data_IF_758247096148
#
_entry.id   IF_758247096148
#
_cell.length_a   1.000
_cell.length_b   1.000
_cell.length_c   1.000
_cell.angle_alpha   90.00
_cell.angle_beta   90.00
_cell.angle_gamma   90.00
#
_symmetry.space_group_name_H-M   'P 1'
#
loop_
_entity.id
_entity.type
_entity.pdbx_description
1 polymer ?
#
# COMPACT_ATOMS: atom_id res chain seq x y z
N UNK A 1 6.21 -16.69 -7.83
CA UNK A 1 5.82 -16.48 -6.10
C UNK A 1 5.07 -15.94 -6.00
N UNK A 2 3.45 -16.00 -5.61
CA UNK A 2 2.59 -15.15 -5.35
C UNK A 2 2.68 -14.56 -3.61
N UNK A 3 2.83 -13.81 -3.66
CA UNK A 3 2.41 -13.03 -1.94
C UNK A 3 0.94 -12.65 -1.74
N UNK A 4 0.57 -13.08 -0.29
CA UNK A 4 -0.99 -13.35 0.39
C UNK A 4 -0.87 -12.49 1.95
N UNK A 5 -1.35 -11.44 1.97
CA UNK A 5 -2.01 -10.93 3.20
C UNK A 5 -1.83 -12.10 4.11
N UNK A 6 -3.34 -13.50 4.02
CA UNK A 6 -2.65 -14.25 5.44
C UNK A 6 -2.52 -15.38 4.38
N UNK A 7 -2.58 -16.55 5.28
CA UNK A 7 -1.85 -17.90 5.39
C UNK A 7 -3.32 -18.56 4.70
N UNK A 8 -4.65 -17.91 5.42
CA UNK A 8 -5.95 -18.67 4.51
C UNK A 8 -6.32 -18.25 3.35
N UNK A 9 -5.92 -17.33 2.26
CA UNK A 9 -5.93 -16.90 1.17
C UNK A 9 -4.79 -16.85 -0.17
N UNK A 10 -3.77 -17.43 1.11
CA UNK A 10 -2.78 -18.57 -0.34
C UNK A 10 -3.19 -20.16 0.07
N UNK A 11 -3.70 -20.09 0.58
CA UNK A 11 -3.91 -22.06 1.22
C UNK A 11 -5.30 -21.72 -0.03
N UNK A 12 -6.04 -20.92 -0.19
CA UNK A 12 -7.00 -20.87 -0.91
C UNK A 12 -6.69 -20.92 -2.53
N UNK A 13 -5.84 -19.61 -2.51
CA UNK A 13 -5.40 -19.22 -4.17
C UNK A 13 -4.58 -20.87 -4.39
N UNK A 14 -3.69 -21.57 -3.83
CA UNK A 14 -3.29 -23.05 -4.39
C UNK A 14 -4.65 -23.88 -4.91
N UNK A 15 -5.33 -24.12 -3.78
CA UNK A 15 -6.60 -24.94 -4.21
C UNK A 15 -7.21 -24.24 -5.97
N UNK A 16 -7.22 -23.12 -6.00
CA UNK A 16 -7.69 -22.79 -7.32
C UNK A 16 -6.61 -23.04 -8.62
N UNK A 17 -5.66 -23.30 -8.19
CA UNK A 17 -4.78 -24.12 -9.63
C UNK A 17 -5.09 -24.96 -9.67
N UNK A 18 -5.92 -25.04 -11.26
CA UNK A 18 -6.55 -26.30 -11.54
C UNK A 18 -6.00 -27.37 -11.63
N UNK A 19 -4.63 -27.54 -11.39
CA UNK A 19 -4.03 -28.69 -11.15
C UNK A 19 -2.58 -28.38 -10.16
N UNK A 20 -3.36 -28.34 -8.88
CA UNK A 20 -2.45 -27.82 -7.66
C UNK A 20 -1.66 -29.32 -7.68
N UNK A 21 0.19 -29.14 -8.07
CA UNK A 21 1.11 -30.21 -8.05
C UNK A 21 0.53 -30.98 -6.28
N UNK A 22 1.28 -31.81 -5.62
CA UNK A 22 1.41 -32.20 -4.21
C UNK A 22 2.32 -32.00 -3.23
N UNK A 23 3.17 -31.37 -4.17
CA UNK A 23 3.85 -30.04 -3.04
C UNK A 23 4.25 -28.82 -3.24
N UNK A 24 3.62 -28.27 -2.23
CA UNK A 24 3.51 -27.04 -1.58
C UNK A 24 3.90 -26.50 -0.58
N UNK A 25 4.43 -25.58 0.04
CA UNK A 25 4.65 -25.47 1.32
C UNK A 25 4.22 -23.42 1.07
N UNK A 26 4.11 -23.38 2.53
CA UNK A 26 3.56 -21.94 2.93
C UNK A 26 4.33 -21.21 3.96
N UNK A 27 5.19 -20.29 3.46
CA UNK A 27 6.10 -19.67 4.25
C UNK A 27 5.82 -18.60 5.14
N UNK A 28 5.84 -18.41 6.19
CA UNK A 28 5.85 -17.12 7.11
C UNK A 28 6.93 -16.24 6.67
N UNK A 29 6.78 -15.09 5.78
CA UNK A 29 7.82 -14.13 5.52
C UNK A 29 7.89 -12.54 5.88
N UNK A 30 8.73 -12.06 6.68
CA UNK A 30 8.49 -10.82 7.14
C UNK A 30 8.83 -9.87 5.82
N UNK A 31 8.40 -9.24 5.59
CA UNK A 31 8.26 -8.01 4.42
C UNK A 31 8.33 -6.70 4.16
N UNK A 32 9.61 -5.93 4.04
CA UNK A 32 9.70 -5.08 4.05
C UNK A 32 8.49 -4.27 3.12
N UNK A 33 7.73 -3.18 3.51
CA UNK A 33 7.04 -2.60 2.57
C UNK A 33 7.69 -1.45 2.19
N UNK A 34 7.44 -0.70 1.17
CA UNK A 34 7.60 0.78 0.72
C UNK A 34 6.76 1.78 2.37
N UNK A 35 8.16 2.46 2.62
CA UNK A 35 7.18 3.13 3.99
C UNK A 35 6.82 4.30 3.78
N UNK A 36 5.80 4.55 4.58
CA UNK A 36 4.77 5.58 4.67
C UNK A 36 5.61 6.76 4.25
N UNK A 37 5.05 7.62 3.92
CA UNK A 37 5.22 9.12 3.85
C UNK A 37 4.30 9.92 5.34
N UNK A 38 4.91 10.28 6.16
CA UNK A 38 4.06 11.04 7.62
C UNK A 38 4.69 12.06 8.04
N UNK A 39 3.65 12.75 7.77
CA UNK A 39 3.38 14.48 8.08
C UNK A 39 3.16 14.41 9.50
N UNK A 40 4.23 15.42 10.50
CA UNK A 40 4.02 15.46 11.81
C UNK A 40 4.43 16.55 12.61
N UNK A 41 4.11 17.10 13.55
CA UNK A 41 4.65 17.39 14.75
C UNK A 41 5.60 16.90 15.23
N UNK A 42 7.04 17.32 14.98
CA UNK A 42 7.97 16.30 15.83
C UNK A 42 7.66 16.16 17.52
N UNK A 43 8.18 15.49 18.12
CA UNK A 43 7.75 14.79 19.90
C UNK A 43 8.33 16.08 20.16
N UNK A 44 7.87 16.55 21.42
CA UNK A 44 8.03 18.04 22.40
C UNK A 44 7.64 17.05 23.76
N UNK A 45 8.31 17.66 25.13
CA UNK A 45 7.86 17.72 26.04
C UNK A 45 6.09 17.26 26.17
N UNK A 46 5.82 16.32 27.13
CA UNK A 46 4.33 16.13 27.06
C UNK A 46 3.22 16.44 27.45
N UNK A 47 3.33 17.50 28.30
CA UNK A 47 2.47 18.85 28.92
C UNK A 47 2.64 19.59 27.08
N UNK A 48 3.67 20.06 26.96
CA UNK A 48 3.52 20.78 25.72
C UNK A 48 2.50 20.15 24.27
N UNK A 49 3.09 18.59 24.00
CA UNK A 49 2.32 18.09 23.33
C UNK A 49 1.04 18.04 23.60
N UNK A 50 0.19 17.45 24.96
CA UNK A 50 -0.89 17.70 25.58
C UNK A 50 -1.30 18.76 24.77
N UNK A 51 -1.25 19.90 25.22
CA UNK A 51 -1.71 21.05 25.25
C UNK A 51 -1.96 21.84 23.40
N UNK A 52 -0.83 21.29 22.92
CA UNK A 52 -0.76 21.62 21.20
C UNK A 52 -1.72 20.55 20.51
N UNK A 53 -1.98 19.40 21.34
CA UNK A 53 -3.11 18.69 20.65
C UNK A 53 -4.17 19.11 20.93
N UNK A 54 -4.52 19.66 22.25
CA UNK A 54 -5.92 20.27 22.59
C UNK A 54 -6.35 21.15 21.39
N UNK A 55 -5.37 22.16 21.32
CA UNK A 55 -5.24 23.52 20.62
C UNK A 55 -5.99 22.95 18.81
N UNK A 56 -4.99 21.89 18.19
CA UNK A 56 -5.29 21.43 17.14
C UNK A 56 -6.42 21.22 16.98
N UNK A 57 -6.94 20.31 17.88
CA UNK A 57 -8.59 19.91 18.01
C UNK A 57 -9.43 20.81 18.07
N UNK A 58 -9.52 21.94 19.13
CA UNK A 58 -10.07 22.63 18.91
C UNK A 58 -10.05 23.66 18.01
N UNK A 59 -9.56 23.59 16.80
CA UNK A 59 -9.11 24.44 15.40
C UNK A 59 -9.88 23.37 14.60
N UNK A 60 -10.44 22.34 14.67
CA UNK A 60 -10.63 21.16 13.54
C UNK A 60 -10.08 20.45 12.88
N UNK A 61 -9.10 20.72 13.46
CA UNK A 61 -7.28 19.79 12.35
C UNK A 61 -7.46 18.29 13.25
N UNK A 62 -7.87 17.86 12.09
CA UNK A 62 -7.34 15.98 12.39
C UNK A 62 -6.44 15.56 12.64
N UNK A 63 -5.74 15.26 13.60
CA UNK A 63 -4.54 15.16 14.31
C UNK A 63 -4.61 14.26 15.51
N UNK A 64 -3.52 13.63 15.18
CA UNK A 64 -3.36 12.35 16.88
C UNK A 64 -2.34 12.68 17.47
N UNK A 65 -2.45 12.33 18.74
CA UNK A 65 -0.87 12.11 19.87
C UNK A 65 -0.33 11.00 19.38
N UNK A 66 0.95 10.76 19.25
CA UNK A 66 1.85 9.55 19.30
C UNK A 66 2.09 9.01 20.91
N UNK A 67 1.71 7.98 21.64
CA UNK A 67 1.71 7.42 22.91
C UNK A 67 3.10 6.69 23.02
N UNK A 68 3.36 5.81 21.96
CA UNK A 68 4.44 5.31 22.09
C UNK A 68 5.66 5.23 21.38
N UNK A 69 6.92 4.58 21.18
CA UNK A 69 7.55 4.32 20.40
C UNK A 69 8.84 5.74 20.39
N UNK A 70 9.76 5.46 18.96
CA UNK A 70 10.73 6.55 19.30
C UNK A 70 10.05 8.00 18.81
N UNK A 71 8.53 8.06 17.87
CA UNK A 71 8.27 9.38 18.14
C UNK A 71 6.82 9.69 18.93
N UNK A 72 7.39 9.32 20.37
CA UNK A 72 6.68 9.44 21.52
C UNK A 72 6.28 11.14 21.73
N UNK A 73 5.42 11.36 22.36
CA UNK A 73 4.33 12.67 21.67
C UNK A 73 4.76 13.41 20.61
N UNK A 74 5.05 12.98 19.54
CA UNK A 74 4.59 13.97 18.35
C UNK A 74 3.38 13.62 18.16
N UNK A 75 2.53 14.55 17.21
CA UNK A 75 1.37 14.82 16.86
C UNK A 75 1.50 14.43 15.11
N UNK A 76 0.45 13.16 15.04
CA UNK A 76 0.35 12.88 13.25
C UNK A 76 -0.93 13.76 12.91
N UNK A 77 0.06 14.08 11.92
CA UNK A 77 -1.42 15.40 10.86
C UNK A 77 -1.61 14.28 9.50
N UNK A 78 -1.11 13.06 9.28
CA UNK A 78 -1.18 12.31 8.63
C UNK A 78 -0.42 11.40 8.08
N UNK A 79 -0.87 9.75 7.44
CA UNK A 79 0.14 8.98 6.80
C UNK A 79 -0.42 9.09 5.20
N UNK A 80 0.54 8.58 4.31
CA UNK A 80 0.38 8.83 3.14
C UNK A 80 0.97 7.71 2.33
N UNK A 81 0.79 7.26 1.23
CA UNK A 81 1.71 6.07 0.40
C UNK A 81 1.97 6.87 -0.57
N UNK A 82 1.61 8.00 -0.96
CA UNK A 82 2.16 9.16 -1.94
C UNK A 82 2.33 9.98 -1.41
N UNK A 83 4.16 9.72 -1.57
CA UNK A 83 4.88 11.36 -1.87
C UNK A 83 4.06 12.53 -1.86
N UNK A 84 3.75 12.93 -3.16
CA UNK A 84 3.27 14.37 -3.67
C UNK A 84 2.46 14.51 -2.62
N UNK A 85 1.45 13.53 -2.14
CA UNK A 85 0.13 13.93 -1.22
C UNK A 85 0.40 14.67 0.06
N UNK A 86 1.52 14.04 0.77
CA UNK A 86 2.29 14.22 1.88
C UNK A 86 2.38 15.91 2.09
N UNK A 87 3.51 15.91 1.03
CA UNK A 87 4.28 17.00 0.56
C UNK A 87 3.22 18.32 0.47
N UNK A 88 1.79 18.08 -0.28
CA UNK A 88 0.87 19.28 -0.42
C UNK A 88 0.08 19.50 0.91
N UNK A 89 -0.24 18.28 1.99
CA UNK A 89 -0.51 18.52 3.03
C UNK A 89 0.39 19.09 4.14
N UNK A 90 1.85 18.54 4.10
CA UNK A 90 3.11 19.26 4.30
C UNK A 90 3.13 21.11 4.18
N UNK A 91 2.86 21.53 3.26
CA UNK A 91 2.59 22.54 2.27
C UNK A 91 1.31 23.80 3.08
N UNK A 92 0.21 22.78 3.25
CA UNK A 92 -0.60 23.14 3.59
C UNK A 92 -0.52 23.44 5.06
N UNK A 93 -0.18 22.60 5.93
CA UNK A 93 0.04 22.77 7.61
C UNK A 93 0.71 24.03 7.89
N UNK A 94 1.96 24.40 6.86
CA UNK A 94 2.98 24.82 7.21
C UNK A 94 2.78 26.70 6.72
N UNK A 95 1.50 26.74 5.98
CA UNK A 95 0.69 27.74 5.36
C UNK A 95 -0.15 28.38 6.77
N UNK A 96 -0.37 27.38 7.84
CA UNK A 96 -1.02 27.10 8.85
C UNK A 96 -0.13 27.88 10.44
N UNK A 97 0.67 27.87 10.00
CA UNK A 97 2.14 27.90 10.71
C UNK A 97 2.15 26.94 11.79
N UNK A 98 2.17 25.74 11.49
CA UNK A 98 2.27 24.46 11.96
C UNK A 98 3.83 23.94 11.53
N UNK A 99 4.69 23.82 12.98
CA UNK A 99 5.98 23.08 12.76
C UNK A 99 5.83 21.80 12.00
N UNK A 100 5.75 21.59 10.93
CA UNK A 100 5.31 20.12 10.37
C UNK A 100 6.38 19.75 9.68
N UNK A 101 6.97 18.57 10.23
CA UNK A 101 7.77 17.95 8.77
C UNK A 101 7.44 16.66 8.48
N UNK A 102 8.07 16.14 7.28
CA UNK A 102 7.83 15.30 6.50
C UNK A 102 8.79 13.55 7.07
N UNK A 103 8.63 13.03 7.83
CA UNK A 103 8.87 11.58 8.38
C UNK A 103 8.76 10.83 7.49
N UNK A 104 9.57 9.66 7.43
CA UNK A 104 9.29 8.12 6.92
C UNK A 104 9.00 7.29 8.20
N UNK A 105 7.78 6.90 7.68
CA UNK A 105 7.51 5.43 8.80
C UNK A 105 7.20 4.11 8.01
N UNK A 106 8.18 3.26 9.00
CA UNK A 106 8.70 2.04 8.39
C UNK A 106 7.38 1.23 8.45
N UNK A 107 7.28 0.67 7.55
CA UNK A 107 5.85 -0.54 7.48
C UNK A 107 6.64 -2.04 7.29
N UNK A 108 6.09 -2.94 8.28
CA UNK A 108 6.85 -3.98 8.48
C UNK A 108 5.11 -4.83 8.69
N UNK A 109 5.42 -5.37 7.46
CA UNK A 109 3.98 -6.54 7.41
C UNK A 109 4.11 -8.07 6.96
N UNK A 110 3.62 -9.07 8.69
CA UNK A 110 3.83 -10.19 8.30
C UNK A 110 3.69 -10.48 6.71
N UNK A 111 3.74 -11.46 5.97
CA UNK A 111 3.49 -11.55 4.85
C UNK A 111 3.61 -13.40 4.41
N UNK A 112 2.31 -13.94 3.39
CA UNK A 112 2.43 -15.67 3.44
C UNK A 112 3.24 -15.93 1.99
N UNK A 113 4.31 -16.68 1.61
CA UNK A 113 4.78 -16.90 0.25
C UNK A 113 4.15 -18.77 -0.02
N UNK A 114 3.57 -18.64 -1.01
CA UNK A 114 3.53 -19.97 -1.34
C UNK A 114 4.63 -20.34 -2.49
N UNK A 115 5.62 -21.39 -1.61
CA UNK A 115 6.24 -21.92 -2.40
C UNK A 115 6.44 -23.39 -3.06
N UNK A 116 6.48 -23.17 -4.27
CA UNK A 116 6.69 -25.13 -5.03
C UNK A 116 7.84 -25.24 -5.26
N UNK A 117 8.04 -26.95 -4.84
CA UNK A 117 8.78 -27.71 -5.10
C UNK A 117 8.74 -27.73 -6.68
N UNK A 118 9.87 -28.01 -7.33
CA UNK A 118 9.87 -27.92 -8.94
C UNK A 118 10.49 -29.20 -8.80
N UNK A 119 9.84 -30.48 -8.34
CA UNK A 119 10.62 -31.44 -8.91
C UNK A 119 10.63 -31.42 -10.95
N UNK A 120 11.62 -30.32 -11.26
CA UNK A 120 11.34 -31.15 -12.70
C UNK A 120 11.66 -32.57 -12.50
N UNK A 121 11.49 -33.25 -13.09
CA UNK A 121 11.16 -34.88 -13.60
C UNK A 121 11.77 -33.99 -15.12
N UNK A 122 12.93 -34.28 -15.69
CA UNK A 122 12.88 -33.85 -17.03
C UNK A 122 12.48 -35.05 -17.70
N UNK A 123 11.20 -35.27 -18.34
CA UNK A 123 11.16 -36.29 -19.12
C UNK A 123 11.14 -36.30 -20.30
N UNK A 124 12.42 -37.50 -20.15
CA UNK A 124 13.09 -38.17 -21.54
C UNK A 124 12.32 -38.28 -22.15
N UNK A 125 12.27 -37.15 -23.61
CA UNK A 125 11.48 -38.21 -24.38
C UNK A 125 10.40 -37.35 -25.20
N UNK A 126 10.35 -35.96 -25.66
CA UNK A 126 10.03 -35.52 -26.91
C UNK A 126 9.94 -34.48 -27.10
N UNK A 127 11.12 -33.47 -27.22
CA UNK A 127 10.56 -32.41 -27.94
C UNK A 127 10.01 -32.32 -29.08
N UNK A 128 8.93 -31.82 -29.27
CA UNK A 128 8.02 -32.51 -30.69
C UNK A 128 7.13 -31.36 -30.90
N UNK A 129 7.53 -30.25 -31.36
CA UNK A 129 6.58 -29.34 -31.86
C UNK A 129 5.71 -28.72 -30.78
N UNK A 130 5.67 -27.33 -30.53
CA UNK A 130 4.50 -26.51 -30.33
C UNK A 130 5.46 -24.95 -29.99
N UNK A 131 6.49 -24.49 -31.04
CA UNK A 131 6.86 -23.45 -31.03
C UNK A 131 5.78 -22.49 -32.33
N UNK A 132 4.23 -22.50 -32.46
CA UNK A 132 4.00 -21.44 -33.07
C UNK A 132 2.39 -21.45 -32.75
N UNK A 133 2.12 -19.80 -33.00
CA UNK A 133 0.99 -19.39 -32.25
C UNK A 133 1.22 -18.94 -30.92
N UNK A 134 1.32 -17.56 -30.54
CA UNK A 134 1.05 -16.79 -29.75
C UNK A 134 1.55 -15.13 -29.99
N UNK A 135 0.54 -15.46 -31.51
CA UNK A 135 0.51 -14.07 -32.07
C UNK A 135 -1.67 -14.34 -32.61
N UNK A 136 -2.22 -13.37 -32.81
CA UNK A 136 -3.38 -13.12 -33.10
C UNK A 136 -4.40 -13.86 -32.52
N UNK A 137 -4.94 -13.59 -31.14
CA UNK A 137 -6.26 -13.02 -30.55
C UNK A 137 -6.64 -12.01 -30.07
N UNK A 138 -5.83 -10.86 -29.71
CA UNK A 138 -6.02 -9.74 -28.93
C UNK A 138 -6.79 -8.76 -30.08
N UNK A 139 -8.59 -9.77 -29.84
CA UNK A 139 -9.42 -8.62 -30.17
C UNK A 139 -9.69 -8.06 -28.92
N UNK A 140 -9.70 -6.29 -29.11
CA UNK A 140 -10.59 -5.10 -28.46
C UNK A 140 -11.08 -5.52 -26.77
N UNK A 141 -10.32 -5.13 -26.01
CA UNK A 141 -11.57 -4.46 -25.02
C UNK A 141 -11.90 -3.20 -25.12
N UNK A 142 -12.81 -2.69 -26.01
CA UNK A 142 -13.23 -1.32 -26.08
C UNK A 142 -13.53 -0.79 -25.11
N UNK A 143 -12.67 0.37 -24.64
CA UNK A 143 -12.86 1.48 -23.23
C UNK A 143 -14.20 2.44 -24.05
N UNK A 144 -14.97 2.04 -23.11
CA UNK A 144 -16.32 2.68 -23.44
C UNK A 144 -16.04 4.23 -22.64
N UNK A 145 -15.14 5.30 -23.30
CA UNK A 145 -15.13 6.69 -22.81
C UNK A 145 -16.56 7.35 -21.71
N UNK A 146 -16.35 7.54 -20.28
CA UNK A 146 -17.17 7.86 -19.76
C UNK A 146 -17.74 9.14 -20.38
N UNK A 147 -18.71 9.68 -20.66
CA UNK A 147 -19.27 10.65 -21.34
C UNK A 147 -19.53 11.43 -19.66
N UNK A 148 -18.67 12.67 -20.04
CA UNK A 148 -18.54 13.87 -18.71
C UNK A 148 -19.70 14.89 -19.22
N UNK A 149 -20.47 14.47 -18.16
CA UNK A 149 -21.21 15.49 -18.38
C UNK A 149 -20.64 16.70 -16.92
N UNK A 150 -20.13 17.40 -18.16
CA UNK A 150 -19.64 18.95 -17.55
C UNK A 150 -20.78 20.08 -18.23
N UNK A 151 -21.53 20.48 -17.30
CA UNK A 151 -22.21 21.35 -17.84
C UNK A 151 -22.42 22.69 -16.66
N UNK A 152 -21.45 23.84 -17.42
CA UNK A 152 -21.22 25.23 -16.32
C UNK A 152 -22.53 25.66 -16.79
N UNK A 153 -23.04 27.00 -15.74
CA UNK A 153 -24.20 27.53 -16.19
C UNK A 153 -23.77 28.60 -17.18
N UNK A 154 -24.62 29.29 -17.65
CA UNK A 154 -24.55 30.68 -17.82
C UNK A 154 -26.08 31.15 -18.45
N UNK A 155 -26.82 31.52 -17.84
CA UNK A 155 -27.99 32.28 -17.95
C UNK A 155 -27.53 33.55 -18.76
N UNK A 156 -28.37 34.46 -20.27
CA UNK A 156 -29.42 35.16 -20.12
C UNK A 156 -30.54 35.07 -20.52
#
# INVERSE_FOLDING_TARGET
>A
MGWFDSEQSARQAYRSLGRPGTDYDVAEEERELAPLHWVIIPPQPEDRALDLFRDLQQRGIDSYLVTRGENKNAISLGLFESRQAAENVLAEKKRQNLNAILANFPRNQLSYALVFEDQLVPDSGAVGAAETDYSENFDMVEIRRCEGVATRSENP
#
